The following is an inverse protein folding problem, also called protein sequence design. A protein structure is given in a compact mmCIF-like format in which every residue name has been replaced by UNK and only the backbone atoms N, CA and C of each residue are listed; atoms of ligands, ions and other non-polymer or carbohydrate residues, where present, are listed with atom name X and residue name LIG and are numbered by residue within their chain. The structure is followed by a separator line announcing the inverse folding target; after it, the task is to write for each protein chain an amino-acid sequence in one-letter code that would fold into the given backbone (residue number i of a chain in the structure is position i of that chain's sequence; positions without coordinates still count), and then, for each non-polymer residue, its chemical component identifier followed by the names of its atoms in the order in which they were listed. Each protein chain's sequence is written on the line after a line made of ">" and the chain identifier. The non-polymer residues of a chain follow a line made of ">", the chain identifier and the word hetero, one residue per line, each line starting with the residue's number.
data_IF_064030068399
#
_entry.id   IF_064030068399
#
_cell.length_a   1.000
_cell.length_b   1.000
_cell.length_c   1.000
_cell.angle_alpha   90.00
_cell.angle_beta   90.00
_cell.angle_gamma   90.00
#
_symmetry.space_group_name_H-M   'P 1'
#
loop_
_entity.id
_entity.type
_entity.pdbx_description
1 polymer ?
#
# COMPACT_ATOMS: atom_id res chain seq x y z
N UNK A 1 27.59 -58.67 11.22
CA UNK A 1 26.35 -58.08 11.10
C UNK A 1 26.10 -57.12 11.48
N UNK A 2 26.55 -56.19 12.89
CA UNK A 2 26.41 -55.16 13.39
C UNK A 2 26.91 -54.02 12.82
N UNK A 3 28.09 -53.78 12.15
CA UNK A 3 28.08 -52.54 11.03
C UNK A 3 27.44 -51.98 9.80
N UNK A 4 27.43 -52.80 9.37
CA UNK A 4 26.20 -52.71 8.15
C UNK A 4 25.36 -51.97 8.46
N UNK A 5 24.30 -52.31 9.37
CA UNK A 5 23.41 -51.79 9.74
C UNK A 5 23.32 -50.47 10.41
N UNK A 6 24.43 -49.95 11.12
CA UNK A 6 24.59 -48.42 11.76
C UNK A 6 24.88 -47.67 10.51
N UNK A 7 25.64 -47.96 9.67
CA UNK A 7 25.59 -47.32 8.37
C UNK A 7 24.60 -46.69 7.52
N UNK A 8 23.60 -47.70 7.39
CA UNK A 8 22.14 -47.46 7.07
C UNK A 8 21.55 -46.54 7.70
N UNK A 9 21.36 -46.92 9.20
CA UNK A 9 20.44 -45.51 9.67
C UNK A 9 21.50 -44.35 9.56
N UNK A 10 22.06 -44.00 9.45
CA UNK A 10 23.37 -42.94 9.39
C UNK A 10 23.02 -41.90 8.00
N UNK A 11 22.63 -43.17 7.30
CA UNK A 11 22.15 -42.24 5.84
C UNK A 11 21.41 -41.90 5.47
N UNK A 12 20.37 -43.05 6.34
CA UNK A 12 18.97 -42.42 5.98
C UNK A 12 18.56 -41.13 7.37
N UNK A 13 19.09 -40.88 8.40
CA UNK A 13 18.63 -39.97 9.25
C UNK A 13 19.50 -38.79 8.57
N UNK A 14 20.60 -38.92 8.03
CA UNK A 14 21.08 -37.55 6.93
C UNK A 14 20.53 -36.89 5.83
N UNK A 15 19.78 -38.07 4.72
CA UNK A 15 18.72 -37.77 3.72
C UNK A 15 17.56 -37.03 4.57
N UNK A 16 17.07 -37.66 5.37
CA UNK A 16 16.08 -36.72 6.65
C UNK A 16 16.53 -35.61 6.92
N UNK A 17 17.48 -35.33 7.36
CA UNK A 17 17.80 -33.93 8.05
C UNK A 17 18.04 -32.83 6.34
N UNK A 18 18.41 -33.53 5.68
CA UNK A 18 17.89 -32.65 4.17
C UNK A 18 17.05 -32.73 3.24
N UNK A 19 16.20 -33.70 3.51
CA UNK A 19 14.92 -33.22 3.57
C UNK A 19 14.09 -32.11 3.77
N UNK A 20 14.31 -32.33 5.55
CA UNK A 20 13.75 -31.35 6.49
C UNK A 20 13.81 -30.19 6.39
N UNK A 21 15.43 -29.77 6.21
CA UNK A 21 15.82 -28.53 5.50
C UNK A 21 15.47 -27.88 4.21
N UNK A 22 14.39 -28.60 3.22
CA UNK A 22 13.68 -28.09 2.22
C UNK A 22 12.41 -27.12 2.68
N UNK A 23 12.58 -26.54 3.80
CA UNK A 23 11.20 -25.60 4.37
C UNK A 23 11.11 -25.16 3.07
N UNK A 24 9.76 -24.90 2.60
CA UNK A 24 9.35 -23.83 1.59
C UNK A 24 9.48 -22.96 1.84
N UNK A 25 10.43 -22.21 0.94
CA UNK A 25 10.96 -20.82 0.40
C UNK A 25 10.08 -20.02 0.57
N UNK A 26 9.28 -19.10 1.35
CA UNK A 26 8.28 -18.49 1.04
C UNK A 26 8.62 -17.66 -0.37
N UNK A 27 7.84 -17.01 -0.92
CA UNK A 27 7.80 -16.59 -2.44
C UNK A 27 8.39 -14.61 -1.98
N UNK A 28 9.22 -14.37 -2.29
CA UNK A 28 9.28 -12.82 -2.12
C UNK A 28 7.95 -12.12 -2.04
N UNK A 29 7.97 -11.27 -1.42
CA UNK A 29 6.73 -10.33 -1.28
C UNK A 29 5.39 -10.72 -0.99
N UNK A 30 5.56 -11.88 -0.40
CA UNK A 30 4.45 -12.45 0.45
C UNK A 30 3.64 -11.54 1.86
N UNK A 31 4.83 -11.05 2.55
CA UNK A 31 4.88 -9.99 3.35
C UNK A 31 5.84 -8.64 2.42
N UNK A 32 4.95 -7.42 2.41
CA UNK A 32 5.67 -6.26 1.88
C UNK A 32 6.86 -5.83 2.90
N UNK A 33 7.65 -5.39 3.02
CA UNK A 33 7.82 -4.29 3.85
C UNK A 33 7.05 -2.68 4.36
N UNK A 34 6.99 -2.51 3.12
CA UNK A 34 5.35 -1.97 3.40
C UNK A 34 4.95 -1.82 4.46
N UNK A 35 3.97 -3.33 4.99
CA UNK A 35 3.09 -3.89 5.80
C UNK A 35 3.76 -3.44 7.38
N UNK A 36 4.82 -2.96 7.01
CA UNK A 36 5.50 -3.10 9.11
C UNK A 36 5.53 -1.50 8.82
N UNK A 37 5.31 -0.96 8.34
CA UNK A 37 5.20 0.69 8.65
C UNK A 37 3.74 1.07 8.94
N UNK A 38 3.71 2.16 9.87
CA UNK A 38 2.55 1.99 10.91
C UNK A 38 2.38 4.07 11.24
N UNK A 39 1.40 4.61 10.36
CA UNK A 39 0.92 5.97 9.93
C UNK A 39 -0.52 5.85 10.70
N UNK A 40 0.05 6.36 12.24
CA UNK A 40 -1.47 6.15 13.34
C UNK A 40 -2.88 6.34 12.86
N UNK A 41 -3.14 7.64 11.81
CA UNK A 41 -4.37 8.44 11.29
C UNK A 41 -4.50 7.10 10.06
N UNK A 42 -3.72 6.90 9.76
CA UNK A 42 -4.11 5.71 8.28
C UNK A 42 -4.61 4.55 8.61
N UNK A 43 -3.55 4.47 10.06
CA UNK A 43 -4.26 3.14 10.46
C UNK A 43 -5.83 2.93 11.31
N UNK A 44 -5.97 3.77 11.68
CA UNK A 44 -7.29 3.78 12.43
C UNK A 44 -8.49 4.51 10.89
N UNK A 45 -8.28 4.89 9.80
CA UNK A 45 -9.29 5.03 8.95
C UNK A 45 -9.54 3.60 8.19
N UNK A 46 -8.20 2.96 8.05
CA UNK A 46 -8.31 1.48 7.61
C UNK A 46 -8.96 0.30 8.55
N UNK A 47 -8.69 0.41 9.71
CA UNK A 47 -9.61 -0.40 10.81
C UNK A 47 -11.51 -0.08 10.61
N UNK A 48 -11.42 1.44 10.67
CA UNK A 48 -12.91 1.72 10.37
C UNK A 48 -12.97 2.39 9.37
N UNK A 49 -12.96 1.55 8.08
CA UNK A 49 -13.34 1.83 6.86
C UNK A 49 -14.84 2.66 6.78
N UNK A 50 -15.92 1.90 6.98
CA UNK A 50 -17.06 2.10 7.45
C UNK A 50 -18.22 3.51 7.76
N UNK A 51 -16.67 3.30 9.15
CA UNK A 51 -17.17 4.86 10.05
C UNK A 51 -16.94 5.88 8.76
N UNK A 52 -15.65 5.72 8.28
CA UNK A 52 -15.04 6.84 7.85
C UNK A 52 -15.71 7.60 6.95
N UNK A 53 -16.14 6.35 5.81
CA UNK A 53 -16.57 6.46 4.79
C UNK A 53 -18.10 7.63 4.99
N UNK A 54 -18.84 7.08 6.10
CA UNK A 54 -20.19 7.42 6.71
C UNK A 54 -20.06 8.86 7.11
N UNK A 55 -18.44 8.99 7.65
CA UNK A 55 -18.29 10.42 8.64
C UNK A 55 -17.87 11.61 7.56
N UNK A 56 -17.28 11.69 6.46
CA UNK A 56 -17.39 11.97 5.20
C UNK A 56 -18.25 12.34 3.87
N UNK A 57 -19.15 11.44 4.71
CA UNK A 57 -20.52 11.92 3.86
C UNK A 57 -21.58 12.76 4.23
N UNK A 58 -21.38 12.45 5.81
CA UNK A 58 -22.11 13.73 6.37
C UNK A 58 -21.65 15.04 6.76
N UNK A 59 -20.16 15.27 6.70
CA UNK A 59 -19.40 16.17 7.08
C UNK A 59 -19.60 17.20 5.65
N UNK A 60 -19.72 16.16 4.42
CA UNK A 60 -19.76 16.80 3.16
C UNK A 60 -21.55 17.22 3.37
N UNK A 61 -22.23 16.69 3.85
CA UNK A 61 -23.63 17.28 3.72
C UNK A 61 -23.72 18.61 4.92
N UNK A 62 -22.80 18.53 5.97
CA UNK A 62 -23.18 19.42 6.64
C UNK A 62 -22.06 20.74 6.14
N UNK A 63 -21.28 20.57 5.24
CA UNK A 63 -20.84 21.86 4.33
C UNK A 63 -21.70 22.50 3.58
N UNK A 64 -22.19 21.39 2.42
CA UNK A 64 -23.34 21.89 1.52
C UNK A 64 -24.61 21.56 1.58
N UNK A 65 -25.15 21.48 2.71
CA UNK A 65 -26.46 21.54 2.99
C UNK A 65 -26.90 21.85 4.08
N UNK A 66 -25.75 22.49 5.41
CA UNK A 66 -26.32 23.05 6.40
C UNK A 66 -26.67 21.84 7.35
N UNK A 67 -26.68 20.20 7.21
CA UNK A 67 -27.02 19.91 7.83
C UNK A 67 -26.12 18.89 8.82
N UNK A 68 -26.24 18.74 10.03
CA UNK A 68 -25.26 18.08 10.87
C UNK A 68 -25.40 17.07 11.74
N UNK A 69 -25.28 15.56 11.41
CA UNK A 69 -25.02 14.59 11.67
C UNK A 69 -25.13 14.60 13.73
N UNK A 70 -25.52 13.95 14.66
CA UNK A 70 -25.67 13.63 15.56
C UNK A 70 -24.00 12.69 15.57
N UNK A 71 -23.51 11.72 14.53
CA UNK A 71 -22.58 10.94 15.07
C UNK A 71 -21.74 11.92 14.69
N UNK A 72 -21.67 12.42 13.42
CA UNK A 72 -20.52 13.51 13.12
C UNK A 72 -19.83 14.96 14.36
N UNK A 73 -21.19 15.01 14.90
CA UNK A 73 -20.87 16.11 16.21
C UNK A 73 -20.38 15.43 17.33
N UNK A 74 -20.56 14.01 17.74
CA UNK A 74 -19.96 13.35 18.90
C UNK A 74 -18.52 12.95 18.32
N UNK A 75 -18.29 12.76 16.62
CA UNK A 75 -16.93 12.47 16.68
C UNK A 75 -16.43 13.58 16.17
N UNK A 76 -16.39 14.42 16.23
CA UNK A 76 -15.57 16.01 16.13
C UNK A 76 -15.19 16.39 17.27
N UNK A 77 -16.17 16.16 18.16
CA UNK A 77 -15.76 16.93 19.64
C UNK A 77 -15.52 16.00 20.68
N UNK A 78 -14.78 14.99 20.20
CA UNK A 78 -13.92 13.42 20.70
C UNK A 78 -12.41 13.91 20.23
N UNK A 79 -12.22 14.38 19.28
CA UNK A 79 -10.99 15.11 18.34
C UNK A 79 -10.29 16.11 19.34
N UNK A 80 -9.23 15.76 19.00
CA UNK A 80 -7.85 17.16 19.42
C UNK A 80 -7.93 17.97 18.86
N UNK A 81 -6.78 19.24 18.33
CA UNK A 81 -7.56 19.96 17.49
C UNK A 81 -6.78 20.02 16.00
N UNK A 82 -5.52 19.24 16.97
CA UNK A 82 -4.67 18.47 15.85
C UNK A 82 -5.40 17.67 14.84
N UNK A 83 -5.83 16.52 15.61
CA UNK A 83 -6.55 15.44 14.57
C UNK A 83 -7.79 16.22 13.94
N UNK A 84 -8.58 17.00 14.56
CA UNK A 84 -9.76 17.73 13.84
C UNK A 84 -9.34 18.58 12.40
N UNK A 85 -7.66 19.30 12.71
CA UNK A 85 -7.43 19.85 11.75
C UNK A 85 -7.17 18.96 10.75
N UNK A 86 -6.55 17.51 10.72
CA UNK A 86 -6.49 16.81 10.08
C UNK A 86 -7.75 16.20 9.39
N UNK A 87 -8.66 15.89 9.70
CA UNK A 87 -9.62 15.33 9.91
C UNK A 87 -10.80 16.38 8.84
N UNK A 88 -10.74 17.67 9.36
CA UNK A 88 -11.30 18.76 8.50
C UNK A 88 -10.92 18.71 6.85
N UNK A 89 -9.15 18.44 7.02
CA UNK A 89 -8.41 18.60 5.05
C UNK A 89 -8.82 17.55 4.74
N UNK A 90 -8.42 16.32 4.72
CA UNK A 90 -9.21 15.50 4.77
C UNK A 90 -10.48 14.93 3.97
N UNK A 91 -11.61 15.88 4.76
CA UNK A 91 -12.66 15.84 4.46
C UNK A 91 -13.29 17.01 3.11
N UNK A 92 -12.44 18.12 3.31
CA UNK A 92 -12.73 19.24 2.02
C UNK A 92 -11.74 18.25 0.61
N UNK A 93 -10.59 17.57 0.89
CA UNK A 93 -9.89 16.61 -0.23
C UNK A 93 -11.11 16.34 -0.76
N UNK A 94 -11.96 15.04 0.08
CA UNK A 94 -12.74 13.70 -0.04
C UNK A 94 -14.00 15.16 -1.00
N UNK A 95 -14.41 16.11 -0.71
CA UNK A 95 -15.43 16.71 -1.01
C UNK A 95 -15.33 16.84 -2.45
N UNK A 96 -14.24 17.88 -2.30
CA UNK A 96 -13.43 18.48 -4.03
C UNK A 96 -13.37 16.95 -4.83
N UNK A 97 -12.53 15.99 -4.78
CA UNK A 97 -12.51 14.46 -5.56
C UNK A 97 -13.87 14.48 -5.74
N UNK A 98 -14.74 14.18 -4.80
CA UNK A 98 -16.17 13.63 -5.39
C UNK A 98 -16.89 14.35 -6.58
N UNK A 99 -17.00 15.65 -6.21
CA UNK A 99 -17.81 16.70 -6.83
C UNK A 99 -17.11 16.62 -8.65
N UNK A 100 -15.72 16.19 -8.81
CA UNK A 100 -14.82 15.46 -9.93
C UNK A 100 -14.75 14.46 -10.64
N UNK A 101 -15.31 13.31 -10.09
CA UNK A 101 -15.43 11.73 -10.12
C UNK A 101 -16.32 11.78 -11.99
N UNK A 102 -17.83 12.86 -11.55
CA UNK A 102 -18.97 12.20 -12.28
C UNK A 102 -17.91 12.87 -13.89
N UNK A 103 -16.91 13.38 -13.88
CA UNK A 103 -16.55 14.18 -14.97
C UNK A 103 -14.86 13.60 -15.16
N UNK A 104 -14.37 13.31 -14.07
CA UNK A 104 -13.10 13.34 -14.50
C UNK A 104 -12.33 11.97 -13.62
N UNK A 105 -13.10 11.07 -13.92
CA UNK A 105 -12.92 9.70 -12.99
C UNK A 105 -11.73 8.87 -13.97
N UNK A 106 -12.07 8.97 -15.03
CA UNK A 106 -11.20 7.84 -15.89
C UNK A 106 -9.62 8.62 -15.82
N UNK A 107 -9.18 10.37 -16.14
CA UNK A 107 -8.15 10.60 -15.53
C UNK A 107 -7.62 10.66 -14.56
N UNK A 108 -8.41 10.98 -13.86
CA UNK A 108 -8.27 10.25 -12.01
C UNK A 108 -7.76 9.05 -11.51
N UNK A 109 -8.01 8.56 -12.13
CA UNK A 109 -7.94 6.69 -12.11
C UNK A 109 -6.53 6.50 -13.08
N UNK A 110 -6.43 7.47 -14.20
CA UNK A 110 -5.05 7.04 -14.71
C UNK A 110 -3.84 7.54 -14.03
N UNK A 111 -3.93 9.16 -13.85
CA UNK A 111 -3.64 9.77 -12.67
C UNK A 111 -2.80 8.59 -11.65
N UNK A 112 -3.64 8.14 -11.03
CA UNK A 112 -3.23 7.37 -9.78
C UNK A 112 -2.49 6.10 -10.95
N UNK A 113 -2.82 5.36 -11.59
CA UNK A 113 -2.12 4.67 -12.03
C UNK A 113 -0.77 4.69 -12.18
N UNK A 114 -0.20 5.78 -12.66
CA UNK A 114 1.18 6.52 -13.37
C UNK A 114 1.73 6.79 -12.13
N UNK A 115 1.09 7.11 -10.77
CA UNK A 115 1.57 7.43 -9.68
C UNK A 115 2.27 5.85 -8.80
N UNK A 116 1.17 5.08 -9.22
CA UNK A 116 1.58 3.39 -8.59
C UNK A 116 2.99 2.79 -9.14
N UNK A 117 2.30 3.04 -10.51
CA UNK A 117 3.55 2.21 -11.59
C UNK A 117 4.71 2.79 -11.19
N UNK A 118 4.88 4.32 -10.98
CA UNK A 118 6.10 4.74 -11.20
C UNK A 118 6.94 4.51 -9.57
N UNK A 119 5.99 4.68 -8.83
CA UNK A 119 6.53 4.28 -7.07
C UNK A 119 7.06 2.44 -7.35
N UNK A 120 6.26 1.94 -7.70
CA UNK A 120 6.66 0.31 -7.90
C UNK A 120 7.85 0.14 -9.03
N UNK A 121 8.16 0.90 -10.09
CA UNK A 121 9.13 0.62 -10.90
C UNK A 121 10.38 1.43 -10.16
N UNK A 122 10.28 2.22 -9.48
CA UNK A 122 11.61 2.74 -8.70
C UNK A 122 11.69 2.45 -7.31
N UNK A 123 11.24 1.92 -7.04
CA UNK A 123 11.28 1.18 -5.59
C UNK A 123 11.78 -0.37 -5.79
N UNK A 124 11.24 -1.01 -6.50
CA UNK A 124 11.51 -2.62 -7.15
C UNK A 124 12.64 -2.92 -7.87
N UNK A 125 12.34 -2.28 -9.20
CA UNK A 125 12.94 -2.58 -10.79
C UNK A 125 13.93 -1.65 -10.52
N UNK A 126 14.08 -0.38 -9.56
CA UNK A 126 15.38 0.37 -8.82
C UNK A 126 15.88 1.06 -10.80
N UNK A 127 14.66 1.66 -10.99
CA UNK A 127 14.43 2.71 -12.12
C UNK A 127 14.30 3.90 -11.74
N UNK A 128 15.43 4.75 -12.04
CA UNK A 128 15.87 6.09 -11.09
C UNK A 128 15.12 7.26 -12.32
N UNK A 129 14.61 6.88 -13.42
CA UNK A 129 13.90 7.72 -14.04
C UNK A 129 12.66 7.64 -13.90
N UNK A 130 11.79 6.61 -13.10
CA UNK A 130 10.69 6.63 -12.85
C UNK A 130 10.07 7.81 -11.60
N UNK A 131 10.29 9.11 -11.60
CA UNK A 131 10.48 10.12 -10.66
C UNK A 131 8.86 10.71 -10.39
N UNK A 132 8.10 10.35 -11.68
CA UNK A 132 6.83 10.87 -11.42
C UNK A 132 5.98 10.49 -10.08
N UNK A 133 5.69 10.06 -9.20
CA UNK A 133 5.42 9.83 -8.12
C UNK A 133 5.71 10.65 -6.84
N UNK A 134 5.02 11.54 -6.04
CA UNK A 134 5.30 11.85 -4.38
C UNK A 134 4.41 10.66 -3.21
N UNK A 135 5.16 11.00 -2.07
CA UNK A 135 5.05 10.01 -1.04
C UNK A 135 3.95 11.61 -0.06
N UNK A 136 3.22 11.37 0.84
CA UNK A 136 2.90 11.89 2.26
C UNK A 136 4.56 12.23 3.11
N UNK A 137 4.39 13.10 3.96
CA UNK A 137 5.22 13.42 4.50
C UNK A 137 5.34 12.30 5.84
N UNK A 138 4.57 11.90 5.94
CA UNK A 138 4.21 10.70 6.86
C UNK A 138 4.83 9.68 6.65
N UNK A 139 4.65 9.15 5.32
CA UNK A 139 5.05 7.49 4.73
C UNK A 139 6.83 8.14 4.00
N UNK A 140 7.00 9.23 3.91
CA UNK A 140 8.28 9.76 3.39
C UNK A 140 9.15 9.36 4.68
N UNK A 141 8.47 10.19 5.82
CA UNK A 141 9.57 9.63 6.63
C UNK A 141 9.59 8.46 7.39
N UNK A 142 8.88 7.52 7.15
CA UNK A 142 8.99 6.55 7.20
C UNK A 142 9.88 5.42 6.36
N UNK A 143 10.56 6.11 5.11
CA UNK A 143 11.71 5.62 4.11
C UNK A 143 10.80 4.47 3.40
N UNK A 144 9.89 4.06 3.03
CA UNK A 144 9.49 3.16 2.43
C UNK A 144 10.46 2.66 1.67
N UNK A 145 10.89 3.32 0.25
CA UNK A 145 11.71 2.69 -0.75
C UNK A 145 13.08 2.23 -0.08
N UNK A 146 13.22 3.19 1.20
CA UNK A 146 14.81 1.97 1.68
C UNK A 146 14.62 1.49 2.13
N UNK A 147 13.14 0.68 3.23
CA UNK A 147 12.67 -0.38 3.47
C UNK A 147 12.59 -1.95 2.59
N UNK A 148 12.07 -1.31 1.18
CA UNK A 148 12.51 -2.02 0.23
C UNK A 148 13.44 -2.55 -0.61
N UNK A 149 14.15 -1.46 -0.56
CA UNK A 149 15.61 -1.82 -0.99
C UNK A 149 16.61 -2.90 -0.48
N UNK A 150 16.52 -2.69 1.39
CA UNK A 150 17.25 -2.91 2.31
C UNK A 150 16.30 -4.78 2.31
N UNK A 151 15.52 -4.67 2.21
CA UNK A 151 14.63 -6.17 1.91
C UNK A 151 15.08 -7.06 1.18
N UNK A 152 15.10 -6.79 -0.73
CA UNK A 152 15.51 -7.24 -1.67
C UNK A 152 17.03 -7.12 -1.44
N UNK A 153 18.30 -6.46 -0.86
CA UNK A 153 18.84 -6.69 -0.71
C UNK A 153 19.38 -8.14 0.66
N UNK A 154 18.77 -7.79 1.72
CA UNK A 154 19.20 -9.20 2.54
C UNK A 154 18.47 -10.53 2.19
N UNK A 155 17.17 -10.19 1.57
CA UNK A 155 16.79 -11.55 0.89
C UNK A 155 17.29 -12.48 -0.46
N UNK A 156 18.56 -11.17 -1.08
CA UNK A 156 18.91 -11.63 -2.20
C UNK A 156 17.96 -11.67 -3.66
N UNK A 157 17.31 -10.93 -3.55
CA UNK A 157 16.00 -10.57 -4.41
C UNK A 157 16.38 -9.69 -5.69
N UNK A 158 16.24 -10.10 -6.66
CA UNK A 158 16.47 -9.35 -7.68
C UNK A 158 15.31 -8.99 -8.31
N UNK A 159 14.63 -7.86 -8.75
CA UNK A 159 13.45 -7.91 -9.74
C UNK A 159 14.15 -7.55 -10.86
N UNK A 160 13.47 -8.19 -12.34
CA UNK A 160 13.92 -8.06 -13.77
C UNK A 160 12.83 -7.55 -14.53
N UNK A 161 11.42 -7.69 -13.78
CA UNK A 161 10.37 -7.14 -14.76
C UNK A 161 9.16 -6.92 -13.77
N UNK A 162 8.66 -5.74 -13.88
CA UNK A 162 6.88 -5.74 -13.47
C UNK A 162 6.19 -5.88 -14.87
N UNK A 163 4.93 -6.43 -14.78
CA UNK A 163 3.96 -6.49 -15.28
C UNK A 163 2.56 -6.19 -14.70
N UNK A 164 2.40 -4.45 -15.13
CA UNK A 164 1.45 -3.96 -14.90
C UNK A 164 0.21 -4.59 -15.11
N UNK A 165 -1.27 -4.03 -14.52
CA UNK A 165 -2.70 -4.36 -15.13
C UNK A 165 -2.25 -3.11 -16.02
N UNK A 166 -3.52 -3.50 -16.34
CA UNK A 166 -4.31 -2.17 -17.53
C UNK A 166 -5.27 -1.57 -16.56
N UNK A 167 -5.76 -1.70 -15.85
CA UNK A 167 -6.71 -1.46 -14.42
C UNK A 167 -6.42 -1.42 -13.22
N UNK A 168 -7.12 -0.86 -12.15
CA UNK A 168 -7.11 -1.35 -10.77
C UNK A 168 -8.01 -2.42 -10.52
N UNK A 169 -7.79 -3.57 -9.89
CA UNK A 169 -8.93 -4.59 -9.19
C UNK A 169 -10.32 -4.11 -8.54
N UNK A 170 -10.27 -3.02 -7.78
CA UNK A 170 -11.00 -2.29 -7.10
C UNK A 170 -11.04 -0.85 -6.63
N UNK A 171 -11.83 0.22 -6.60
CA UNK A 171 -11.15 1.60 -6.21
C UNK A 171 -12.66 2.08 -5.39
N UNK A 172 -12.15 2.18 -4.37
CA UNK A 172 -12.87 2.85 -3.02
C UNK A 172 -13.03 4.57 -3.34
N UNK A 173 -13.92 4.65 -3.81
CA UNK A 173 -14.33 6.70 -3.91
C UNK A 173 -15.13 7.33 -2.69
N UNK A 174 -15.41 6.83 -1.77
CA UNK A 174 -15.94 6.74 -0.77
C UNK A 174 -15.26 7.17 0.64
N UNK A 175 -13.83 6.62 0.37
CA UNK A 175 -13.20 7.18 1.47
C UNK A 175 -11.95 8.02 1.20
N UNK A 176 -11.29 8.61 1.70
CA UNK A 176 -10.37 9.58 1.48
C UNK A 176 -9.15 9.09 3.15
N UNK A 177 -7.71 8.89 2.10
CA UNK A 177 -7.37 8.93 0.81
C UNK A 177 -8.15 7.90 0.54
N UNK A 178 -8.01 8.11 -1.49
CA UNK A 178 -8.91 6.76 -1.77
C UNK A 178 -7.97 5.57 -2.11
N UNK A 179 -8.91 4.69 -1.59
CA UNK A 179 -8.23 3.46 -1.84
C UNK A 179 -8.25 2.32 -3.42
N UNK A 180 -6.76 2.12 -3.27
CA UNK A 180 -6.74 1.45 -4.84
C UNK A 180 -6.08 0.09 -5.04
N UNK A 181 -6.97 -1.03 -4.94
CA UNK A 181 -6.39 -2.14 -4.89
C UNK A 181 -5.82 -2.26 -6.38
N UNK A 182 -4.36 -2.83 -6.27
CA UNK A 182 -3.31 -3.14 -6.85
C UNK A 182 -3.02 -4.34 -7.44
N UNK A 183 -3.23 -5.03 -8.20
CA UNK A 183 -2.64 -6.74 -8.50
C UNK A 183 -1.56 -6.77 -9.78
N UNK A 184 -0.49 -7.16 -9.18
CA UNK A 184 1.08 -6.76 -10.75
C UNK A 184 1.67 -8.44 -10.14
N UNK A 185 2.25 -8.18 -11.21
CA UNK A 185 3.29 -9.24 -11.35
C UNK A 185 4.86 -9.19 -11.16
N UNK A 186 5.31 -9.41 -10.34
CA UNK A 186 6.92 -9.46 -10.74
C UNK A 186 7.25 -10.54 -10.66
N UNK A 187 8.45 -10.38 -11.57
CA UNK A 187 9.53 -11.55 -11.71
C UNK A 187 10.76 -11.08 -11.62
N UNK A 188 11.66 -12.23 -11.28
CA UNK A 188 13.22 -11.80 -10.56
C UNK A 188 13.72 -13.09 -10.38
N UNK A 189 15.05 -13.08 -9.67
CA UNK A 189 15.22 -14.38 -9.11
C UNK A 189 15.82 -14.15 -7.75
N UNK A 190 15.81 -14.95 -6.69
CA UNK A 190 15.98 -14.75 -5.12
C UNK A 190 17.50 -15.87 -5.13
N UNK A 191 18.71 -15.20 -5.03
CA UNK A 191 19.73 -15.40 -5.34
C UNK A 191 20.39 -15.70 -7.01
N UNK A 192 19.78 -16.99 -7.21
CA UNK A 192 20.20 -17.61 -8.97
C UNK A 192 18.88 -18.40 -9.00
N UNK A 193 17.67 -18.15 -8.31
CA UNK A 193 16.46 -19.28 -8.83
C UNK A 193 15.36 -18.16 -8.91
N UNK A 194 15.28 -18.00 -10.00
CA UNK A 194 14.06 -17.29 -10.97
C UNK A 194 12.40 -17.28 -10.07
N UNK A 195 11.88 -16.54 -9.94
CA UNK A 195 10.48 -16.84 -9.58
C UNK A 195 9.60 -15.82 -10.54
N UNK A 196 8.22 -16.42 -10.26
CA UNK A 196 6.95 -14.99 -10.60
C UNK A 196 6.41 -15.18 -9.82
N UNK A 197 6.01 -13.99 -9.17
CA UNK A 197 4.42 -13.76 -8.43
C UNK A 197 3.61 -12.78 -8.60
N UNK A 198 2.16 -13.12 -8.20
CA UNK A 198 1.39 -11.99 -8.39
C UNK A 198 1.11 -11.23 -7.06
N UNK A 199 1.29 -10.11 -6.36
CA UNK A 199 1.31 -9.27 -5.86
C UNK A 199 0.15 -8.51 -5.84
N UNK A 200 -0.66 -8.32 -3.99
CA UNK A 200 -1.94 -6.96 -4.50
C UNK A 200 -1.68 -6.32 -3.30
N UNK A 201 -1.72 -5.18 -3.18
CA UNK A 201 -1.81 -4.46 -2.46
C UNK A 201 -2.80 -3.57 -2.54
N UNK A 202 -2.98 -2.64 -1.43
CA UNK A 202 -3.85 -1.27 -1.60
C UNK A 202 -2.97 -0.41 -1.82
N UNK A 203 -3.59 0.32 -1.90
CA UNK A 203 -2.76 2.01 -2.06
C UNK A 203 -3.40 3.13 -2.23
N UNK A 204 -3.17 3.98 -0.74
CA UNK A 204 -4.16 4.79 -0.36
C UNK A 204 -3.68 6.61 -0.96
N UNK A 205 -4.15 6.40 -2.05
CA UNK A 205 -4.27 8.03 -2.56
C UNK A 205 -5.21 9.49 -2.20
N UNK A 206 -4.04 10.20 -2.46
CA UNK A 206 -4.50 11.39 -1.57
C UNK A 206 -3.79 12.72 -2.04
N UNK A 207 -3.98 14.01 -2.25
CA UNK A 207 -3.58 14.85 -2.77
C UNK A 207 -3.12 16.07 -1.55
N UNK A 208 -1.70 16.38 -1.75
CA UNK A 208 -1.22 17.19 -1.06
C UNK A 208 -1.22 18.81 -1.77
N UNK A 209 -1.92 19.82 -1.27
CA UNK A 209 -2.30 21.03 -1.56
C UNK A 209 -1.23 22.18 -0.68
N UNK A 210 -0.61 21.73 0.62
CA UNK A 210 0.00 22.48 1.33
C UNK A 210 0.74 23.67 0.99
N UNK A 211 1.45 23.77 -0.86
CA UNK A 211 1.98 24.89 -1.30
C UNK A 211 0.81 25.67 -1.96
N UNK A 212 -0.59 25.34 -1.49
CA UNK A 212 -1.42 26.37 -1.99
C UNK A 212 -2.06 25.69 -3.45
N UNK A 213 -3.06 26.24 -4.05
CA UNK A 213 -4.04 25.60 -4.96
C UNK A 213 -3.43 25.32 -6.35
N UNK A 214 -2.12 25.93 -6.46
CA UNK A 214 -1.83 26.05 -7.86
C UNK A 214 0.01 25.33 -7.97
N UNK A 215 -0.15 24.29 -6.50
CA UNK A 215 1.12 23.20 -6.38
C UNK A 215 0.47 22.17 -6.15
N UNK A 216 -0.59 21.86 -6.48
CA UNK A 216 -1.41 20.31 -6.31
C UNK A 216 -0.65 19.30 -6.39
N UNK A 217 -0.64 18.22 -5.71
CA UNK A 217 0.46 17.28 -6.11
C UNK A 217 -0.28 15.93 -5.62
N UNK A 218 -0.09 14.78 -6.67
CA UNK A 218 -1.23 13.84 -6.21
C UNK A 218 0.03 12.89 -5.21
N UNK A 219 -0.31 12.36 -4.36
CA UNK A 219 0.74 11.48 -3.23
C UNK A 219 0.11 9.96 -3.17
N UNK A 220 1.17 9.50 -2.71
CA UNK A 220 0.83 8.11 -2.07
C UNK A 220 0.57 7.98 0.01
N UNK A 221 -0.36 8.13 0.18
CA UNK A 221 -0.56 8.16 1.54
C UNK A 221 0.06 7.05 1.96
N UNK A 222 -0.56 6.14 1.91
CA UNK A 222 -0.48 4.62 2.62
C UNK A 222 -0.10 3.39 1.28
N UNK A 223 0.91 2.32 2.16
CA UNK A 223 0.48 1.04 1.20
C UNK A 223 0.40 0.35 2.16
N UNK A 224 -0.37 -0.86 1.73
CA UNK A 224 -0.99 -2.09 2.51
C UNK A 224 -1.06 -3.68 2.06
N UNK A 225 -0.36 -4.66 2.14
CA UNK A 225 -0.82 -5.95 1.66
C UNK A 225 -2.54 -6.22 1.91
N UNK A 226 -2.89 -6.60 0.71
CA UNK A 226 -4.72 -7.27 0.63
C UNK A 226 -4.52 -8.04 2.04
N UNK A 227 -5.00 -7.90 3.08
CA UNK A 227 -5.06 -9.30 3.75
C UNK A 227 -6.12 -10.09 3.54
N UNK A 228 -5.80 -11.23 3.05
CA UNK A 228 -6.33 -12.57 3.05
C UNK A 228 -6.87 -13.37 4.12
#
# INVERSE_FOLDING_TARGET
>A
MKKRTISILFIVFVVCITLVACGKKELPFTHSPENDIIIDYMEEIIQNQEKYEGLYYDYASMRIAGVKSDELEQFITGLTEEALGQFTDNADKHIALKMSLDEYKEEIDEGAKTLVDNYLKYSRLGDKEAREFGLSKELEAQDPIGKVNQYMKDKKIEITEIIFPETFEDVNYDLYPMKYTYRYIIKGTVGKQAFEKEVVQDFYIGVDWSEGMGNIKDIIEYVRDVSK
#
